data_IF_052697868461
#
_entry.id   IF_052697868461
#
_cell.length_a   1.000
_cell.length_b   1.000
_cell.length_c   1.000
_cell.angle_alpha   90.00
_cell.angle_beta   90.00
_cell.angle_gamma   90.00
#
_symmetry.space_group_name_H-M   'P 1'
#
loop_
_entity.id
_entity.type
_entity.pdbx_description
1 polymer ?
#
# COMPACT_ATOMS: atom_id res chain seq x y z
N UNK A 1 -1.29 48.85 -32.72
CA UNK A 1 -0.21 48.01 -31.86
C UNK A 1 -1.08 46.92 -30.38
N UNK A 2 -1.67 46.26 -30.69
CA UNK A 2 -1.83 45.35 -29.66
C UNK A 2 -1.48 44.80 -28.76
N UNK A 3 -1.93 45.22 -27.19
CA UNK A 3 -1.45 44.82 -26.13
C UNK A 3 -1.87 43.42 -25.78
N UNK A 4 -1.08 42.28 -25.11
CA UNK A 4 -1.01 40.97 -25.19
C UNK A 4 -1.04 41.13 -23.60
N UNK A 5 -2.46 40.95 -23.01
CA UNK A 5 -2.65 40.76 -21.26
C UNK A 5 -2.36 39.11 -20.85
N UNK A 6 -1.13 39.28 -20.87
CA UNK A 6 -0.61 37.54 -19.93
C UNK A 6 -1.74 37.21 -18.85
N UNK A 7 -2.38 36.33 -19.07
CA UNK A 7 -2.77 36.06 -17.66
C UNK A 7 -2.25 35.23 -17.03
N UNK A 8 -1.24 35.26 -16.06
CA UNK A 8 -0.20 34.52 -14.94
C UNK A 8 -1.61 33.84 -14.65
N UNK A 9 -1.83 32.57 -14.72
CA UNK A 9 -2.59 31.36 -13.67
C UNK A 9 -1.27 30.84 -13.14
N UNK A 10 -1.63 31.45 -12.02
CA UNK A 10 -1.31 31.00 -10.35
C UNK A 10 -1.51 29.32 -10.66
N UNK A 11 0.16 28.55 -11.25
CA UNK A 11 0.36 27.52 -10.85
C UNK A 11 -0.09 27.31 -9.39
N UNK A 12 -0.84 26.28 -8.80
CA UNK A 12 -0.62 26.18 -7.45
C UNK A 12 0.22 24.86 -7.66
N UNK A 13 1.59 25.37 -6.83
CA UNK A 13 2.16 24.78 -6.57
C UNK A 13 1.56 23.36 -5.22
N UNK A 14 1.29 22.25 -5.97
CA UNK A 14 0.61 21.09 -4.74
C UNK A 14 2.11 20.71 -5.12
N UNK A 15 2.94 20.70 -4.05
CA UNK A 15 4.14 19.91 -3.55
C UNK A 15 3.10 18.26 -3.46
N UNK A 16 3.87 17.63 -4.47
CA UNK A 16 3.16 16.20 -4.85
C UNK A 16 4.14 15.74 -3.59
N UNK A 17 3.46 15.24 -2.62
CA UNK A 17 4.07 14.64 -1.80
C UNK A 17 4.11 12.63 -1.98
N UNK A 18 5.14 12.73 -2.96
CA UNK A 18 5.54 11.54 -3.45
C UNK A 18 5.50 10.38 -2.33
N UNK A 19 5.16 9.09 -2.32
CA UNK A 19 5.98 8.51 -1.18
C UNK A 19 6.80 7.48 -1.29
N UNK A 20 7.56 7.26 -0.59
CA UNK A 20 9.03 6.79 -0.49
C UNK A 20 8.55 5.63 -0.82
N UNK A 21 9.31 5.36 -2.11
CA UNK A 21 8.93 3.67 -2.64
C UNK A 21 10.30 2.53 -1.71
N UNK A 22 10.39 1.92 -1.12
CA UNK A 22 11.19 0.69 -0.78
C UNK A 22 11.56 -0.15 -1.55
N UNK A 23 10.20 -0.52 -2.29
CA UNK A 23 10.94 -1.30 -3.61
C UNK A 23 10.07 -2.91 -2.88
N UNK A 24 10.38 -3.59 -3.47
CA UNK A 24 9.94 -5.53 -3.12
C UNK A 24 11.01 -5.80 -2.21
N UNK A 25 10.36 -6.53 -1.26
CA UNK A 25 10.73 -6.78 -0.42
C UNK A 25 10.83 -8.71 -1.13
N UNK A 26 12.13 -8.81 -1.06
CA UNK A 26 11.98 -10.54 -1.74
C UNK A 26 12.23 -11.24 -0.55
N UNK A 27 12.83 -10.77 0.39
CA UNK A 27 13.49 -12.41 1.59
C UNK A 27 12.02 -12.49 1.69
N UNK A 28 11.04 -11.93 2.34
CA UNK A 28 9.70 -11.98 3.02
C UNK A 28 8.69 -12.97 1.63
N UNK A 29 8.94 -13.42 0.94
CA UNK A 29 8.13 -14.23 -0.03
C UNK A 29 7.67 -14.91 -0.09
N UNK A 30 5.85 -15.25 0.16
CA UNK A 30 4.89 -15.52 1.16
C UNK A 30 4.61 -16.87 -0.24
N UNK A 31 4.44 -18.26 0.04
CA UNK A 31 4.00 -19.21 -0.48
C UNK A 31 2.96 -20.00 0.11
N UNK A 32 1.83 -20.19 -0.36
CA UNK A 32 0.83 -20.75 -0.03
C UNK A 32 -0.31 -21.64 -0.61
N UNK A 33 -0.80 -23.03 -0.26
CA UNK A 33 -1.25 -23.83 -1.13
C UNK A 33 -3.04 -22.98 -1.57
N UNK A 34 -3.54 -23.62 -2.30
CA UNK A 34 -4.78 -23.01 -2.66
C UNK A 34 -5.65 -23.77 -1.74
N UNK A 35 -6.56 -22.81 -0.43
CA UNK A 35 -7.42 -23.37 -0.04
C UNK A 35 -6.59 -23.05 1.70
N UNK A 36 -5.31 -22.46 1.88
CA UNK A 36 -5.19 -22.05 2.72
C UNK A 36 -5.18 -21.11 3.50
N UNK A 37 -4.65 -20.53 4.80
CA UNK A 37 -4.30 -19.40 4.98
C UNK A 37 -3.19 -18.89 4.44
N UNK A 38 -3.30 -17.26 4.41
CA UNK A 38 -1.88 -16.62 3.71
C UNK A 38 -2.06 -15.55 4.96
N UNK A 39 -0.79 -14.90 5.50
CA UNK A 39 -0.46 -14.37 6.15
C UNK A 39 0.29 -13.29 5.52
N UNK A 40 0.28 -12.06 5.49
CA UNK A 40 1.66 -10.88 4.75
C UNK A 40 1.62 -9.82 6.01
N UNK A 41 3.16 -9.99 5.82
CA UNK A 41 3.64 -8.67 7.06
C UNK A 41 3.98 -7.55 6.35
N UNK A 42 4.38 -6.78 6.64
CA UNK A 42 4.57 -5.45 6.07
C UNK A 42 5.50 -5.01 6.53
N UNK A 43 6.65 -5.49 5.54
CA UNK A 43 8.39 -4.91 5.93
C UNK A 43 8.99 -3.58 6.58
N UNK A 44 7.63 -2.83 6.55
CA UNK A 44 8.19 -1.22 6.97
C UNK A 44 8.07 -1.22 8.52
N UNK A 45 7.47 -2.27 9.26
CA UNK A 45 7.89 -2.35 10.59
C UNK A 45 9.13 -3.48 10.90
N UNK A 46 9.83 -4.00 9.89
CA UNK A 46 10.82 -4.91 10.25
C UNK A 46 12.03 -3.63 10.74
N UNK A 47 11.92 -2.79 10.49
CA UNK A 47 12.82 -1.67 11.14
C UNK A 47 12.08 -0.38 12.32
N UNK A 48 12.06 -1.36 13.44
CA UNK A 48 11.24 -0.43 14.37
C UNK A 48 11.83 0.81 14.90
N UNK A 49 13.31 0.91 14.63
CA UNK A 49 13.85 2.29 14.63
C UNK A 49 12.94 3.18 14.28
N UNK A 50 12.60 3.04 13.00
CA UNK A 50 11.94 3.84 11.95
C UNK A 50 10.55 3.82 12.51
N UNK A 51 9.90 2.64 12.06
CA UNK A 51 8.27 2.57 12.19
C UNK A 51 8.48 1.47 12.92
N UNK A 52 7.43 1.68 13.73
CA UNK A 52 7.04 0.83 14.81
C UNK A 52 5.15 0.67 14.90
N UNK A 53 4.62 -0.33 14.48
CA UNK A 53 3.45 -0.25 14.56
C UNK A 53 2.68 0.76 15.81
N UNK A 54 2.60 0.23 16.88
CA UNK A 54 2.11 0.78 18.05
C UNK A 54 2.64 2.26 18.11
N UNK A 55 3.70 3.25 17.66
CA UNK A 55 3.99 4.57 17.58
C UNK A 55 3.28 5.01 16.21
N UNK A 56 2.98 4.13 15.34
CA UNK A 56 2.17 4.52 14.03
C UNK A 56 0.91 4.42 14.23
N UNK A 57 0.03 3.40 15.00
CA UNK A 57 -1.19 3.70 15.50
C UNK A 57 -1.28 4.78 16.38
N UNK A 58 -0.49 5.72 17.41
CA UNK A 58 -0.68 6.75 18.05
C UNK A 58 -0.27 7.93 17.45
N UNK A 59 0.06 8.16 15.76
CA UNK A 59 0.49 9.21 15.57
C UNK A 59 -0.54 9.05 14.20
N UNK A 60 -0.38 10.25 13.38
CA UNK A 60 -1.35 10.85 12.47
C UNK A 60 -1.51 9.66 11.16
N UNK A 61 -0.16 8.74 11.45
CA UNK A 61 -0.42 7.73 9.96
C UNK A 61 -1.51 6.63 10.14
N UNK A 62 -1.20 5.76 9.06
CA UNK A 62 -2.62 4.90 9.13
C UNK A 62 -1.80 3.95 7.98
N UNK A 63 -1.54 2.93 7.49
CA UNK A 63 -1.32 1.36 7.48
C UNK A 63 -2.62 1.25 6.71
N UNK A 64 -1.97 1.03 5.22
CA UNK A 64 -2.94 1.25 4.26
C UNK A 64 -2.57 -0.24 3.32
N UNK A 65 -3.11 -1.20 2.72
CA UNK A 65 -3.14 -1.99 1.96
C UNK A 65 -3.36 -1.94 0.51
N UNK A 66 -2.83 -2.07 -0.31
CA UNK A 66 -2.88 -1.99 -1.81
C UNK A 66 -2.35 -3.51 -2.86
N UNK A 67 -2.68 -3.62 -3.95
CA UNK A 67 -2.36 -4.82 -4.88
C UNK A 67 -2.07 -4.63 -6.18
N UNK A 68 -1.46 -5.63 -6.62
CA UNK A 68 -1.23 -4.90 -8.14
C UNK A 68 -2.32 -6.27 -8.82
N UNK A 69 -2.99 -5.82 -9.58
CA UNK A 69 -3.49 -7.17 -10.26
C UNK A 69 -3.14 -7.54 -11.80
N UNK A 70 -3.07 -8.55 -11.91
CA UNK A 70 -2.57 -9.38 -12.93
C UNK A 70 -3.07 -8.58 -14.49
N UNK A 71 -3.79 -7.50 -14.24
CA UNK A 71 -4.29 -7.24 -16.08
C UNK A 71 -4.45 -5.51 -15.38
N UNK A 72 -3.69 -5.23 -14.57
CA UNK A 72 -3.78 -3.39 -14.80
C UNK A 72 -2.35 -2.97 -13.88
N UNK A 73 -1.59 -2.17 -14.70
CA UNK A 73 -0.49 -1.39 -14.61
C UNK A 73 -0.33 -0.51 -12.86
N UNK A 74 -2.01 -0.65 -12.14
CA UNK A 74 -2.20 0.27 -11.56
C UNK A 74 -2.73 -0.20 -9.95
N UNK A 75 -2.19 -0.06 -9.23
CA UNK A 75 -2.37 -0.35 -7.61
C UNK A 75 -3.59 -0.27 -7.20
N UNK A 76 -4.41 -1.06 -6.68
CA UNK A 76 -5.65 -1.19 -6.41
C UNK A 76 -5.67 -1.47 -4.61
N UNK A 77 -6.33 -0.44 -3.85
CA UNK A 77 -6.60 -0.31 -2.78
C UNK A 77 -7.67 -2.24 -2.43
N UNK A 78 -6.77 -2.33 -1.34
CA UNK A 78 -7.37 -3.98 -0.96
C UNK A 78 -8.65 -3.55 -0.06
N UNK A 79 -9.54 -4.33 -1.04
CA UNK A 79 -10.90 -4.45 -0.19
C UNK A 79 -11.14 -5.05 0.98
N UNK A 80 -11.10 -4.56 2.35
CA UNK A 80 -11.20 -5.30 3.40
C UNK A 80 -12.77 -5.38 4.22
N UNK A 81 -13.39 -5.06 3.31
CA UNK A 81 -14.98 -5.71 3.08
C UNK A 81 -15.02 -7.18 2.73
N UNK A 82 -14.15 -7.53 1.89
CA UNK A 82 -14.28 -8.93 1.22
C UNK A 82 -13.49 -9.82 2.60
N UNK A 83 -15.06 -11.08 2.62
CA UNK A 83 -14.79 -11.64 3.67
C UNK A 83 -13.45 -12.57 3.89
N UNK A 84 -13.14 -12.77 2.73
CA UNK A 84 -11.38 -13.64 2.78
C UNK A 84 -10.42 -12.33 3.18
N UNK A 85 -10.67 -11.04 3.13
CA UNK A 85 -9.07 -10.63 3.54
C UNK A 85 -10.00 -9.43 4.95
N UNK A 86 -9.16 -10.06 5.93
CA UNK A 86 -8.71 -9.19 7.23
C UNK A 86 -7.58 -8.73 7.34
N UNK A 87 -7.30 -7.36 7.69
CA UNK A 87 -6.31 -6.69 8.18
C UNK A 87 -6.43 -6.91 9.88
N UNK A 88 -5.09 -7.39 10.50
CA UNK A 88 -5.02 -7.18 11.63
C UNK A 88 -3.86 -6.77 12.03
N UNK A 89 -3.65 -5.30 12.79
CA UNK A 89 -2.05 -4.73 12.91
C UNK A 89 -1.44 -4.61 11.92
N UNK A 90 0.05 -5.13 11.81
CA UNK A 90 0.93 -5.07 10.61
C UNK A 90 0.60 -6.07 9.78
N UNK A 91 -0.20 -7.35 9.64
CA UNK A 91 -0.63 -8.39 9.16
C UNK A 91 -1.67 -7.90 8.19
N UNK A 92 -1.59 -8.91 6.63
CA UNK A 92 -3.14 -8.75 5.69
C UNK A 92 -3.29 -10.42 5.90
N UNK A 93 -4.60 -11.01 6.39
CA UNK A 93 -4.61 -12.28 6.36
C UNK A 93 -5.45 -12.35 5.25
N UNK A 94 -5.36 -13.79 4.59
CA UNK A 94 -6.10 -13.94 3.74
C UNK A 94 -6.57 -15.93 3.52
N UNK A 95 -7.65 -15.94 3.58
CA UNK A 95 -8.37 -17.05 3.90
C UNK A 95 -9.84 -17.24 3.51
N UNK A 96 -10.29 -18.17 2.75
CA UNK A 96 -8.90 -19.22 2.19
C UNK A 96 -8.34 -18.43 1.16
N UNK A 97 -6.61 -18.29 1.07
CA UNK A 97 -6.13 -17.61 -0.11
C UNK A 97 -6.63 -18.37 -1.52
N UNK A 98 -6.49 -17.95 -2.50
CA UNK A 98 -6.74 -18.82 -3.85
C UNK A 98 -5.54 -18.19 -4.71
N UNK A 99 -5.44 -18.80 -6.08
CA UNK A 99 -4.67 -18.73 -7.05
C UNK A 99 -5.02 -17.21 -7.65
N UNK A 100 -6.13 -16.22 -7.36
CA UNK A 100 -6.42 -15.38 -8.04
C UNK A 100 -5.74 -14.15 -6.56
N UNK A 101 -5.24 -14.82 -5.62
CA UNK A 101 -4.86 -13.82 -5.00
C UNK A 101 -3.45 -13.52 -4.67
N UNK A 102 -2.50 -14.42 -6.02
CA UNK A 102 -0.89 -14.30 -6.25
C UNK A 102 -0.85 -13.05 -6.81
N UNK A 103 -0.02 -12.56 -6.22
CA UNK A 103 0.43 -11.20 -6.95
C UNK A 103 1.46 -10.35 -6.24
N UNK A 104 1.54 -8.56 -6.11
CA UNK A 104 2.59 -8.41 -5.22
C UNK A 104 1.42 -7.61 -4.71
N UNK A 105 1.53 -7.03 -2.95
CA UNK A 105 0.77 -6.44 -2.01
C UNK A 105 1.85 -5.41 -1.48
N UNK A 106 1.12 -4.39 -1.54
CA UNK A 106 1.90 -3.26 -1.20
C UNK A 106 1.20 -2.66 0.60
N UNK A 107 2.37 -2.24 1.34
CA UNK A 107 1.82 -1.46 2.20
C UNK A 107 2.48 -0.25 2.43
N UNK A 108 1.54 0.77 2.85
CA UNK A 108 2.01 2.03 2.45
C UNK A 108 1.72 2.68 4.01
N UNK A 109 1.90 3.74 4.74
CA UNK A 109 2.07 4.55 5.52
C UNK A 109 1.79 5.70 5.35
N UNK A 110 0.48 6.26 5.74
CA UNK A 110 -0.09 7.67 5.13
C UNK A 110 -0.95 8.06 6.46
#
# INVERSE_FOLDING_TARGET
MGAFSASVTQASVQSDVQCYDWGVWSEGSVRVYDGEVAYLYCPLFSHPTLYSYSQTQNSSLSLLWYRHTRTHELEQPINLKLHTLHKDREYLWIQPATTQDAGLYICMLR
#
